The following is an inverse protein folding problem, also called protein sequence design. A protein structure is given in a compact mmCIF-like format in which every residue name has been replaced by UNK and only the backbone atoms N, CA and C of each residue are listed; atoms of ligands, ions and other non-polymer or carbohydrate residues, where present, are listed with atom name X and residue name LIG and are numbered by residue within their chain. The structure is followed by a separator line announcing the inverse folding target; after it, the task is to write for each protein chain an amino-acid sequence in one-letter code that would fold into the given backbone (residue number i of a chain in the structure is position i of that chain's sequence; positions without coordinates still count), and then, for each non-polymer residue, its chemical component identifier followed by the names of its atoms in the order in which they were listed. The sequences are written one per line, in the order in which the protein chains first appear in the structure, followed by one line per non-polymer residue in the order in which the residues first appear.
data_IF_266047876910
#
_entry.id   IF_266047876910
#
_cell.length_a   1.000
_cell.length_b   1.000
_cell.length_c   1.000
_cell.angle_alpha   90.00
_cell.angle_beta   90.00
_cell.angle_gamma   90.00
#
_symmetry.space_group_name_H-M   'P 1'
#
loop_
_entity.id
_entity.type
_entity.pdbx_description
1 polymer ?
#
# COMPACT_ATOMS: atom_id res chain seq x y z
N UNK A 1 -15.95 -40.35 12.71
CA UNK A 1 -14.30 -40.06 11.89
C UNK A 1 -14.83 -38.80 10.96
N UNK A 2 -13.97 -37.79 11.29
CA UNK A 2 -14.65 -36.62 10.57
C UNK A 2 -13.26 -36.22 9.67
N UNK A 3 -13.79 -36.50 8.18
CA UNK A 3 -12.95 -36.30 7.23
C UNK A 3 -12.39 -35.67 6.86
N UNK A 4 -11.41 -34.37 7.37
CA UNK A 4 -11.09 -33.12 6.78
C UNK A 4 -10.35 -33.80 5.65
N UNK A 5 -10.62 -32.94 4.59
CA UNK A 5 -10.24 -33.08 3.20
C UNK A 5 -8.97 -32.83 3.40
N UNK A 6 -8.18 -34.11 2.74
CA UNK A 6 -6.47 -33.97 3.40
C UNK A 6 -5.81 -33.21 2.01
N UNK A 7 -6.81 -32.38 1.58
CA UNK A 7 -5.88 -31.60 -0.20
C UNK A 7 -5.77 -29.79 0.46
N UNK A 8 -6.63 -29.52 1.94
CA UNK A 8 -6.14 -28.07 1.83
C UNK A 8 -4.76 -28.18 2.30
N UNK A 9 -3.33 -28.24 1.75
CA UNK A 9 -2.03 -28.13 2.11
C UNK A 9 -1.98 -26.57 3.01
N UNK A 10 -2.22 -26.76 4.03
CA UNK A 10 -2.34 -25.45 5.09
C UNK A 10 -1.13 -24.85 4.74
N UNK A 11 -1.55 -23.69 3.99
CA UNK A 11 -0.49 -22.62 4.04
C UNK A 11 -0.11 -22.28 5.26
N UNK A 12 1.19 -22.32 5.54
CA UNK A 12 1.62 -21.72 6.54
C UNK A 12 1.17 -20.44 7.21
N UNK A 13 -0.03 -19.88 7.77
CA UNK A 13 -0.87 -18.99 7.98
C UNK A 13 -0.51 -19.06 9.62
N UNK A 14 0.04 -17.93 9.92
CA UNK A 14 0.48 -17.75 11.82
C UNK A 14 -0.60 -17.59 12.07
N UNK A 15 -2.06 -16.52 11.68
CA UNK A 15 -3.25 -16.54 12.05
C UNK A 15 -3.94 -16.93 10.74
N UNK A 16 -5.07 -17.02 11.05
CA UNK A 16 -6.18 -17.10 9.64
C UNK A 16 -6.34 -16.17 8.77
N UNK A 17 -6.08 -15.97 7.74
CA UNK A 17 -5.50 -15.06 6.71
C UNK A 17 -4.11 -14.19 6.79
N UNK A 18 -2.98 -14.74 7.55
CA UNK A 18 -2.15 -13.92 7.97
C UNK A 18 -1.09 -14.85 7.53
N UNK A 19 -0.38 -15.21 6.52
CA UNK A 19 0.55 -16.02 5.73
C UNK A 19 2.24 -14.98 5.93
N UNK A 20 3.53 -15.98 5.18
CA UNK A 20 4.24 -15.33 5.03
C UNK A 20 4.77 -14.02 3.86
N UNK A 21 3.46 -14.15 3.09
CA UNK A 21 3.76 -13.00 2.28
C UNK A 21 3.31 -11.57 2.99
N UNK A 22 2.10 -11.46 3.96
CA UNK A 22 1.58 -10.43 5.19
C UNK A 22 3.23 -10.43 5.89
N UNK A 23 3.46 -11.20 6.49
CA UNK A 23 4.41 -11.13 7.36
C UNK A 23 5.56 -10.16 6.82
N UNK A 24 6.24 -11.00 5.46
CA UNK A 24 6.87 -10.47 4.80
C UNK A 24 6.47 -8.48 4.63
N UNK A 25 5.73 -7.95 4.23
CA UNK A 25 5.07 -6.98 3.69
C UNK A 25 5.24 -5.33 5.26
N UNK A 26 4.92 -6.61 6.57
CA UNK A 26 4.40 -6.08 7.78
C UNK A 26 6.17 -6.00 8.62
N UNK A 27 6.56 -7.41 7.83
CA UNK A 27 8.75 -6.74 7.88
C UNK A 27 9.20 -5.46 7.57
N UNK A 28 8.76 -5.06 6.12
CA UNK A 28 9.13 -4.38 5.30
C UNK A 28 8.57 -2.89 5.85
N UNK A 29 7.63 -3.02 6.08
CA UNK A 29 6.93 -2.00 6.56
C UNK A 29 7.46 -1.56 8.62
N UNK A 30 7.96 -2.18 8.98
CA UNK A 30 8.35 -2.04 10.51
C UNK A 30 10.30 -1.53 10.40
N UNK A 31 10.26 -2.04 9.20
CA UNK A 31 11.94 -1.77 8.57
C UNK A 31 11.94 -0.11 8.48
N UNK A 32 11.06 -0.01 7.69
CA UNK A 32 10.88 1.13 6.59
C UNK A 32 10.68 2.19 8.07
N UNK A 33 9.71 1.88 8.77
CA UNK A 33 9.45 2.67 10.14
C UNK A 33 10.71 3.15 11.30
N UNK A 34 11.87 2.38 11.58
CA UNK A 34 12.98 2.06 11.53
C UNK A 34 13.39 3.24 11.29
N UNK A 35 13.93 2.96 10.11
CA UNK A 35 14.91 3.91 9.40
C UNK A 35 14.17 4.92 9.39
N UNK A 36 12.95 5.60 9.11
CA UNK A 36 12.53 7.03 9.25
C UNK A 36 12.91 7.15 10.41
N UNK A 37 12.70 6.74 11.61
CA UNK A 37 12.59 6.82 13.30
C UNK A 37 14.60 7.36 13.13
N UNK A 38 15.05 6.71 12.76
CA UNK A 38 16.52 7.08 12.85
C UNK A 38 16.99 8.03 12.57
N UNK A 39 16.78 8.66 10.66
CA UNK A 39 16.84 9.66 10.11
C UNK A 39 16.36 10.95 11.23
N UNK A 40 15.56 10.42 11.38
CA UNK A 40 14.54 11.82 12.28
C UNK A 40 15.39 12.22 13.80
N UNK A 41 16.15 11.41 14.32
CA UNK A 41 16.38 11.28 15.24
C UNK A 41 18.01 11.84 15.60
N UNK A 42 18.41 11.82 13.96
CA UNK A 42 19.59 12.87 13.55
C UNK A 42 19.24 14.47 13.86
N UNK A 43 18.43 14.93 13.58
CA UNK A 43 17.97 15.82 13.27
C UNK A 43 17.40 16.54 14.46
N UNK A 44 16.75 15.62 15.52
CA UNK A 44 15.55 15.57 16.94
C UNK A 44 15.62 14.90 18.26
N UNK A 45 15.87 15.23 18.96
CA UNK A 45 15.48 13.89 20.33
C UNK A 45 14.26 14.50 20.57
N UNK A 46 13.40 15.20 20.47
CA UNK A 46 12.33 15.11 21.01
C UNK A 46 11.18 14.36 20.53
N UNK A 47 10.37 14.37 21.73
CA UNK A 47 9.17 13.15 21.82
C UNK A 47 8.59 13.25 20.21
N UNK A 48 8.30 14.39 19.38
CA UNK A 48 7.61 14.79 18.18
C UNK A 48 8.09 13.97 17.61
N UNK A 49 9.72 13.20 16.96
CA UNK A 49 9.89 12.15 16.12
C UNK A 49 8.56 11.11 15.99
N UNK A 50 8.37 10.30 17.50
CA UNK A 50 7.37 9.25 17.15
C UNK A 50 5.76 9.87 16.63
N UNK A 51 5.78 11.21 17.26
CA UNK A 51 4.31 11.65 16.16
C UNK A 51 4.46 11.44 15.22
N UNK A 52 5.71 12.17 14.65
CA UNK A 52 5.95 11.92 12.75
C UNK A 52 6.17 10.63 12.06
N UNK A 53 6.66 9.97 12.74
CA UNK A 53 6.82 8.37 12.18
C UNK A 53 5.06 7.83 12.55
N UNK A 54 4.69 8.06 13.65
CA UNK A 54 2.85 7.24 13.79
C UNK A 54 1.95 8.00 12.70
N UNK A 55 2.12 9.57 12.59
CA UNK A 55 1.19 10.50 11.56
C UNK A 55 1.57 9.24 9.71
N UNK A 56 2.89 9.65 9.63
CA UNK A 56 2.95 8.68 8.06
C UNK A 56 2.43 7.67 8.11
N UNK A 57 2.83 6.45 9.31
CA UNK A 57 2.19 5.23 9.10
C UNK A 57 0.65 5.02 8.84
N UNK A 58 -0.06 5.71 9.82
CA UNK A 58 -1.45 6.49 9.96
C UNK A 58 -1.90 6.59 8.27
N UNK A 59 -1.40 7.50 7.44
CA UNK A 59 -1.56 8.49 6.28
C UNK A 59 -1.81 6.70 5.36
N UNK A 60 -0.52 6.26 5.64
CA UNK A 60 0.07 5.10 4.73
C UNK A 60 -1.13 4.14 5.09
N UNK A 61 -1.60 3.81 5.95
CA UNK A 61 -3.00 2.84 6.37
C UNK A 61 -3.97 3.38 5.19
N UNK A 62 -4.59 4.50 5.48
CA UNK A 62 -5.67 5.40 4.87
C UNK A 62 -5.61 5.03 3.74
N UNK A 63 -4.04 5.20 2.75
CA UNK A 63 -3.76 5.35 1.39
C UNK A 63 -4.53 3.69 0.92
N UNK A 64 -4.19 2.56 1.90
CA UNK A 64 -4.52 1.84 1.19
C UNK A 64 -5.46 0.49 1.55
N UNK A 65 -6.49 1.28 2.73
CA UNK A 65 -7.59 0.52 3.14
C UNK A 65 -8.69 0.77 1.92
N UNK A 66 -9.22 -0.09 1.26
CA UNK A 66 -10.46 0.11 0.32
C UNK A 66 -11.46 0.77 1.30
N UNK A 67 -12.43 1.86 0.48
CA UNK A 67 -13.63 2.23 0.32
C UNK A 67 -14.48 1.47 0.58
N UNK A 68 -16.03 1.96 0.25
CA UNK A 68 -17.00 0.81 0.18
C UNK A 68 -17.45 0.53 -0.98
N UNK A 69 -16.48 1.38 -2.08
CA UNK A 69 -17.03 0.92 -3.04
C UNK A 69 -15.74 -0.25 -3.88
N UNK A 70 -14.87 -1.00 -2.65
CA UNK A 70 -13.91 -1.52 -2.44
C UNK A 70 -12.54 -1.13 -3.18
N UNK A 71 -12.74 0.46 -3.78
CA UNK A 71 -11.25 0.84 -4.15
C UNK A 71 -10.40 1.53 -2.98
N UNK A 72 -9.34 1.76 -3.04
CA UNK A 72 -8.46 2.48 -2.26
C UNK A 72 -7.93 3.49 -2.30
N UNK A 73 -8.13 4.68 -2.25
CA UNK A 73 -7.24 6.28 -2.41
C UNK A 73 -5.93 5.87 -3.52
N UNK A 74 -5.11 4.95 -3.15
CA UNK A 74 -3.96 4.51 -3.73
C UNK A 74 -4.81 4.43 -5.34
N UNK A 75 -5.54 3.32 -5.45
CA UNK A 75 -6.50 2.74 -7.00
C UNK A 75 -6.54 3.90 -7.50
N UNK A 76 -7.79 4.97 -6.64
CA UNK A 76 -8.16 6.02 -7.50
C UNK A 76 -7.09 7.11 -7.90
N UNK A 77 -6.04 6.99 -7.13
CA UNK A 77 -4.54 7.97 -8.10
C UNK A 77 -4.07 7.14 -9.19
N UNK A 78 -3.88 5.86 -9.07
CA UNK A 78 -3.44 5.45 -10.41
C UNK A 78 -4.07 5.18 -11.37
N UNK A 79 -5.66 5.37 -11.05
CA UNK A 79 -6.72 5.78 -12.24
C UNK A 79 -6.73 6.47 -12.38
N UNK A 80 -6.65 7.51 -12.05
CA UNK A 80 -6.41 8.92 -12.61
C UNK A 80 -5.12 9.21 -13.42
N UNK A 81 -3.84 8.95 -12.89
CA UNK A 81 -2.48 9.11 -13.70
C UNK A 81 -2.81 8.22 -15.39
N UNK A 82 -3.63 7.17 -15.21
CA UNK A 82 -3.76 6.55 -16.36
C UNK A 82 -4.20 6.67 -17.54
N UNK A 83 -5.74 7.86 -16.73
CA UNK A 83 -6.71 8.49 -17.53
C UNK A 83 -6.45 9.37 -18.12
N UNK A 84 -5.69 10.24 -17.08
CA UNK A 84 -4.48 11.72 -18.00
C UNK A 84 -3.88 11.52 -18.68
N UNK A 85 -3.19 10.29 -18.62
CA UNK A 85 -2.06 9.94 -20.24
C UNK A 85 -2.79 9.06 -21.24
N UNK A 86 -4.10 8.72 -21.14
CA UNK A 86 -5.06 8.33 -22.28
C UNK A 86 -5.30 9.59 -22.63
N UNK A 87 -6.04 10.75 -22.13
CA UNK A 87 -6.76 11.92 -22.20
C UNK A 87 -5.50 13.10 -23.45
N UNK A 88 -4.20 12.65 -22.69
CA UNK A 88 -2.98 13.29 -23.95
C UNK A 88 -3.10 12.37 -25.40
N UNK A 89 -2.87 11.02 -24.97
CA UNK A 89 -3.29 10.53 -26.36
C UNK A 89 -3.88 10.74 -27.44
N UNK A 90 -5.32 10.73 -27.07
CA UNK A 90 -6.68 11.21 -27.49
C UNK A 90 -6.40 12.45 -28.23
N UNK A 91 -6.07 13.29 -27.65
CA UNK A 91 -6.13 14.90 -28.25
C UNK A 91 -4.59 14.87 -29.18
N UNK A 92 -3.84 13.84 -29.25
CA UNK A 92 -2.47 14.00 -30.05
C UNK A 92 -3.06 13.31 -31.31
N UNK A 93 -3.63 12.08 -31.33
CA UNK A 93 -4.63 11.67 -32.42
C UNK A 93 -5.94 12.23 -33.34
N UNK A 94 -6.35 12.82 -32.35
CA UNK A 94 -7.34 13.96 -32.62
C UNK A 94 -6.58 15.23 -33.60
N UNK A 95 -5.75 16.04 -32.85
CA UNK A 95 -5.06 16.84 -33.49
C UNK A 95 -4.45 16.55 -35.17
N UNK A 96 -3.78 15.25 -34.72
CA UNK A 96 -2.82 15.05 -35.78
C UNK A 96 -3.81 14.77 -37.24
N UNK A 97 -5.25 14.41 -36.50
CA UNK A 97 -6.29 14.19 -38.14
C UNK A 97 -7.20 15.02 -38.64
N UNK A 98 -6.49 16.10 -38.38
CA UNK A 98 -6.96 17.13 -38.70
C UNK A 98 -6.15 18.19 -39.52
N UNK A 99 -4.68 17.71 -40.04
CA UNK A 99 -3.93 18.49 -40.69
C UNK A 99 -3.39 17.38 -42.09
#
# INVERSE_FOLDING_TARGET
MYQVPKNISGKFELLPGFGWNELFFVLLGFLAGIFVYVVLSIFTQSLIRYLVVFIFTGLAYFLVIPGPDGSSVLSLIKYYIRWSKKQKRYLNILGGNRG
#
